data_IF_754979480152
#
_entry.id   IF_754979480152
#
_cell.length_a   1.000
_cell.length_b   1.000
_cell.length_c   1.000
_cell.angle_alpha   90.00
_cell.angle_beta   90.00
_cell.angle_gamma   90.00
#
_symmetry.space_group_name_H-M   'P 1'
#
loop_
_entity.id
_entity.type
_entity.pdbx_description
1 polymer ?
#
# COMPACT_ATOMS: atom_id res chain seq x y z
N UNK A 1 -49.51 56.12 35.21
CA UNK A 1 -48.79 56.36 34.00
C UNK A 1 -47.40 55.78 34.08
N UNK A 2 -47.01 54.69 34.73
CA UNK A 2 -46.00 54.36 34.14
C UNK A 2 -45.47 52.84 35.12
N UNK A 3 -45.75 52.21 33.74
CA UNK A 3 -45.54 50.45 33.54
C UNK A 3 -45.14 50.02 32.09
N UNK A 4 -44.44 49.95 31.64
CA UNK A 4 -43.92 49.74 29.97
C UNK A 4 -42.62 49.80 30.08
N UNK A 5 -41.30 49.61 30.51
CA UNK A 5 -40.13 49.42 29.57
C UNK A 5 -39.80 48.57 30.37
N UNK A 6 -39.52 47.67 31.89
CA UNK A 6 -39.02 46.60 32.17
C UNK A 6 -39.24 45.11 31.48
N UNK A 7 -40.03 45.07 30.38
CA UNK A 7 -40.00 43.56 29.71
C UNK A 7 -39.43 43.56 28.41
N UNK A 8 -38.42 44.61 28.10
CA UNK A 8 -37.63 44.52 27.17
C UNK A 8 -36.30 43.75 27.15
N UNK A 9 -35.79 44.21 28.63
CA UNK A 9 -34.34 44.39 28.85
C UNK A 9 -33.80 42.62 29.22
N UNK A 10 -34.98 42.07 29.87
CA UNK A 10 -35.28 40.52 29.97
C UNK A 10 -34.39 39.37 28.65
N UNK A 11 -35.50 39.86 27.48
CA UNK A 11 -35.52 38.48 26.56
C UNK A 11 -34.18 38.92 25.98
N UNK A 12 -33.53 39.72 25.94
CA UNK A 12 -32.45 39.99 25.03
C UNK A 12 -30.69 39.82 25.54
N UNK A 13 -31.16 39.95 27.12
CA UNK A 13 -30.22 39.06 27.59
C UNK A 13 -30.02 37.12 27.35
N UNK A 14 -31.29 36.84 27.35
CA UNK A 14 -31.38 35.20 27.14
C UNK A 14 -30.92 34.62 25.92
N UNK A 15 -30.82 35.36 24.94
CA UNK A 15 -30.77 35.15 23.46
C UNK A 15 -29.63 35.29 23.37
N UNK A 16 -28.62 35.93 24.18
CA UNK A 16 -26.77 36.08 23.69
C UNK A 16 -26.19 35.21 25.02
N UNK A 17 -26.83 34.79 25.87
CA UNK A 17 -26.46 33.91 26.35
C UNK A 17 -26.62 32.52 26.23
N UNK A 18 -27.75 32.28 25.37
CA UNK A 18 -27.54 30.63 24.55
C UNK A 18 -26.98 30.37 23.48
N UNK A 19 -26.63 31.65 22.46
CA UNK A 19 -25.87 32.17 21.27
C UNK A 19 -24.02 31.46 21.52
N UNK A 20 -23.80 31.98 22.80
CA UNK A 20 -22.28 31.60 23.14
C UNK A 20 -22.10 30.82 23.83
N UNK A 21 -22.43 29.93 24.39
CA UNK A 21 -22.87 28.32 24.94
C UNK A 21 -22.80 27.70 23.53
N UNK A 22 -23.33 27.80 22.84
CA UNK A 22 -23.84 27.00 21.09
C UNK A 22 -22.39 26.87 20.59
N UNK A 23 -21.98 28.33 20.50
CA UNK A 23 -20.15 28.42 19.72
C UNK A 23 -19.26 27.91 20.53
N UNK A 24 -18.97 27.86 21.86
CA UNK A 24 -18.11 27.38 22.70
C UNK A 24 -18.56 25.63 22.69
N UNK A 25 -19.49 24.68 22.40
CA UNK A 25 -19.38 24.04 22.54
C UNK A 25 -19.57 23.22 21.05
N UNK A 26 -19.56 23.73 20.57
CA UNK A 26 -19.00 23.96 18.76
C UNK A 26 -17.35 23.71 18.79
N UNK A 27 -17.03 24.52 19.34
CA UNK A 27 -15.36 24.71 19.29
C UNK A 27 -14.53 23.43 19.72
N UNK A 28 -15.07 23.22 20.95
CA UNK A 28 -14.67 22.22 21.46
C UNK A 28 -14.99 20.55 20.98
N UNK A 29 -16.09 20.82 20.50
CA UNK A 29 -16.21 19.18 19.67
C UNK A 29 -15.19 18.68 18.58
N UNK A 30 -14.82 19.96 17.52
CA UNK A 30 -13.77 20.01 16.72
C UNK A 30 -12.63 19.44 17.35
N UNK A 31 -12.13 20.34 18.32
CA UNK A 31 -10.61 19.63 19.27
C UNK A 31 -10.46 18.67 19.52
N UNK A 32 -11.68 17.86 20.15
CA UNK A 32 -11.63 16.78 20.74
C UNK A 32 -11.50 15.40 19.62
N UNK A 33 -12.40 15.69 18.61
CA UNK A 33 -12.29 15.00 17.23
C UNK A 33 -10.52 14.67 16.43
N UNK A 34 -10.26 15.89 16.12
CA UNK A 34 -8.85 16.33 15.61
C UNK A 34 -7.63 15.83 16.94
N UNK A 35 -7.82 15.51 18.13
CA UNK A 35 -6.77 14.90 19.37
C UNK A 35 -6.75 12.87 18.86
N UNK A 36 -8.29 12.70 18.92
CA UNK A 36 -8.63 11.25 19.00
C UNK A 36 -7.98 10.48 17.40
N UNK A 37 -8.20 11.41 16.63
CA UNK A 37 -7.66 11.07 14.95
C UNK A 37 -5.94 11.19 15.02
N UNK A 38 -5.09 12.49 15.61
CA UNK A 38 -3.68 12.46 15.76
C UNK A 38 -3.63 11.23 16.89
N UNK A 39 -4.29 11.29 17.79
CA UNK A 39 -3.70 9.77 19.14
C UNK A 39 -3.73 8.66 18.05
N UNK A 40 -4.87 8.65 17.36
CA UNK A 40 -5.12 7.02 16.71
C UNK A 40 -3.71 6.90 15.60
N UNK A 41 -3.34 7.52 14.62
CA UNK A 41 -2.14 7.96 13.61
C UNK A 41 -1.22 7.45 14.62
N UNK A 42 -0.70 8.15 15.62
CA UNK A 42 0.53 8.20 16.39
C UNK A 42 0.51 6.38 16.90
N UNK A 43 -0.22 5.84 16.91
CA UNK A 43 -0.45 4.86 17.57
C UNK A 43 -0.14 3.32 16.36
N UNK A 44 -0.56 4.05 15.11
CA UNK A 44 -0.70 3.32 14.08
C UNK A 44 1.31 3.41 13.42
N UNK A 45 1.72 4.55 13.72
CA UNK A 45 2.83 4.79 12.83
C UNK A 45 3.88 4.20 14.35
N UNK A 46 4.01 4.35 15.10
CA UNK A 46 4.78 3.62 16.38
C UNK A 46 4.41 1.81 15.84
N UNK A 47 3.13 1.81 16.13
CA UNK A 47 2.80 0.35 16.00
C UNK A 47 3.56 -0.59 14.30
N UNK A 48 3.53 0.71 13.24
CA UNK A 48 4.13 0.21 12.50
C UNK A 48 6.06 -0.20 12.49
N UNK A 49 6.73 1.06 13.19
CA UNK A 49 8.03 0.62 13.55
C UNK A 49 7.79 -1.06 14.24
N UNK A 50 7.32 -1.09 14.90
CA UNK A 50 7.45 -2.59 15.92
C UNK A 50 7.38 -3.60 14.87
N UNK A 51 6.16 -3.47 14.40
CA UNK A 51 6.17 -4.78 13.50
C UNK A 51 7.22 -4.99 11.85
N UNK A 52 7.59 -4.06 11.97
CA UNK A 52 8.54 -3.85 10.47
C UNK A 52 9.35 -4.95 10.69
N UNK A 53 9.59 -6.03 9.39
CA UNK A 53 10.23 -7.45 9.67
C UNK A 53 11.60 -7.24 9.36
N UNK A 54 11.96 -6.09 8.61
CA UNK A 54 13.22 -5.52 8.16
C UNK A 54 13.85 -4.05 8.38
N UNK A 55 15.20 -3.99 8.34
CA UNK A 55 15.52 -2.87 9.05
C UNK A 55 15.26 -1.27 8.06
N UNK A 56 15.05 -0.23 8.47
CA UNK A 56 14.49 0.93 7.35
C UNK A 56 15.81 2.24 7.48
N UNK A 57 15.52 2.54 6.20
CA UNK A 57 16.64 3.49 5.86
C UNK A 57 15.89 4.76 5.82
N UNK A 58 15.40 5.66 6.99
CA UNK A 58 15.07 6.92 7.21
C UNK A 58 15.41 7.80 6.95
N UNK A 59 16.80 7.82 5.88
CA UNK A 59 17.26 8.72 5.63
C UNK A 59 16.95 9.65 4.59
N UNK A 60 16.18 11.08 4.92
CA UNK A 60 15.91 12.10 3.44
C UNK A 60 14.29 11.50 3.46
N UNK A 61 13.75 10.71 4.43
CA UNK A 61 11.89 10.24 4.48
C UNK A 61 11.51 11.05 5.47
N UNK A 62 10.10 11.40 5.54
CA UNK A 62 9.04 11.06 6.35
C UNK A 62 9.11 10.08 7.52
N UNK A 63 9.58 9.95 8.52
CA UNK A 63 9.31 9.25 9.16
C UNK A 63 8.23 8.38 9.70
N UNK A 64 7.29 9.34 9.61
CA UNK A 64 5.40 9.36 10.34
C UNK A 64 5.16 8.58 9.01
N UNK A 65 5.60 9.09 8.01
CA UNK A 65 4.82 8.47 6.51
C UNK A 65 5.16 6.62 6.64
N UNK A 66 7.01 6.55 6.59
CA UNK A 66 7.54 5.60 6.52
C UNK A 66 6.56 4.22 7.96
N UNK A 67 6.61 4.99 9.48
CA UNK A 67 5.96 4.37 9.95
C UNK A 67 4.55 3.65 9.71
N UNK A 68 3.96 4.68 9.36
CA UNK A 68 2.40 4.47 8.87
C UNK A 68 2.09 3.69 7.71
N UNK A 69 2.92 3.04 6.71
CA UNK A 69 3.29 2.67 5.53
C UNK A 69 3.73 0.95 5.85
N UNK A 70 4.59 1.37 7.32
CA UNK A 70 4.96 0.00 7.46
C UNK A 70 3.61 -1.22 8.05
N UNK A 71 2.82 0.14 9.29
CA UNK A 71 1.71 -0.39 9.29
C UNK A 71 0.60 -1.28 8.49
N UNK A 72 0.35 -0.14 7.32
CA UNK A 72 -0.62 -0.69 6.24
C UNK A 72 -0.25 -1.96 5.27
N UNK A 73 1.12 -1.70 4.85
CA UNK A 73 1.48 -2.76 4.30
C UNK A 73 1.82 -4.15 5.12
N UNK A 74 2.42 -4.47 6.44
CA UNK A 74 2.07 -5.37 7.00
C UNK A 74 0.84 -6.09 7.83
N UNK A 75 -0.21 -4.96 7.38
CA UNK A 75 -1.83 -5.51 8.16
C UNK A 75 -2.20 -5.65 7.24
N UNK A 76 -2.08 -4.57 5.82
CA UNK A 76 -2.68 -5.10 4.69
C UNK A 76 -2.37 -6.92 3.93
N UNK A 77 -1.51 -7.11 4.31
CA UNK A 77 -0.67 -9.00 4.54
C UNK A 77 -0.05 -8.44 2.63
N UNK A 78 0.51 -7.30 2.07
CA UNK A 78 1.12 -7.32 0.70
C UNK A 78 1.80 -8.15 0.44
N UNK A 79 2.75 -8.96 1.77
CA UNK A 79 3.86 -10.31 1.61
C UNK A 79 2.87 -11.34 1.43
N UNK A 80 1.69 -11.51 1.55
CA UNK A 80 1.60 -12.71 1.41
C UNK A 80 0.81 -13.10 -0.27
N UNK A 81 1.24 -12.18 -1.34
CA UNK A 81 1.28 -12.30 -2.27
C UNK A 81 2.62 -12.46 -2.85
N UNK A 82 3.15 -10.76 -2.57
CA UNK A 82 4.42 -10.37 -3.01
C UNK A 82 5.73 -10.70 -2.26
N UNK A 83 5.73 -12.65 -1.99
CA UNK A 83 6.94 -13.17 -1.81
C UNK A 83 7.12 -14.02 -2.95
N UNK A 84 8.25 -15.15 -2.84
CA UNK A 84 8.49 -16.03 -3.87
C UNK A 84 7.92 -17.28 -3.36
N UNK A 85 6.66 -17.29 -2.74
CA UNK A 85 5.46 -18.29 -2.20
C UNK A 85 5.77 -18.76 -1.09
N UNK A 86 4.89 -19.29 -0.44
CA UNK A 86 3.96 -19.38 1.31
C UNK A 86 5.08 -20.19 2.16
N UNK A 87 6.35 -21.15 1.14
CA UNK A 87 7.58 -22.07 1.91
C UNK A 87 8.47 -20.90 2.23
N UNK A 88 8.77 -19.64 1.97
CA UNK A 88 9.46 -18.59 1.77
C UNK A 88 9.05 -17.45 2.43
N UNK A 89 7.93 -17.16 3.12
CA UNK A 89 7.40 -16.60 3.58
C UNK A 89 7.69 -16.00 5.08
N UNK A 90 8.35 -17.09 5.89
CA UNK A 90 8.63 -17.04 6.94
C UNK A 90 9.99 -17.67 6.89
N UNK A 91 10.49 -17.31 8.35
CA UNK A 91 11.93 -18.20 8.92
C UNK A 91 11.33 -19.67 8.92
N UNK A 92 12.40 -20.73 8.71
CA UNK A 92 11.95 -21.92 8.81
C UNK A 92 11.62 -22.18 10.70
N UNK A 93 10.72 -22.48 10.59
CA UNK A 93 10.81 -22.78 12.63
C UNK A 93 9.53 -21.84 13.21
N UNK A 94 9.14 -20.61 11.63
CA UNK A 94 8.82 -19.83 12.78
C UNK A 94 7.26 -19.17 12.13
N UNK A 95 7.00 -20.30 11.38
CA UNK A 95 5.30 -20.16 10.39
C UNK A 95 4.20 -20.23 11.70
N UNK A 96 3.82 -19.18 11.46
CA UNK A 96 2.34 -19.32 11.97
C UNK A 96 1.12 -20.61 11.53
N UNK A 97 0.90 -20.54 10.77
CA UNK A 97 0.28 -21.65 9.80
C UNK A 97 -0.05 -22.86 9.98
N UNK A 98 1.94 -23.40 10.78
CA UNK A 98 1.69 -24.29 11.08
C UNK A 98 2.28 -24.17 12.82
N UNK A 99 2.07 -23.71 13.57
CA UNK A 99 1.64 -23.63 14.77
C UNK A 99 2.90 -23.47 15.74
N UNK A 100 3.65 -23.01 14.49
CA UNK A 100 5.16 -21.97 15.44
C UNK A 100 5.42 -20.87 15.73
N UNK A 101 5.94 -20.39 16.96
CA UNK A 101 6.07 -19.22 17.47
C UNK A 101 7.85 -19.14 17.62
N UNK A 102 7.80 -17.62 17.60
CA UNK A 102 6.66 -16.49 17.56
C UNK A 102 6.80 -16.06 15.92
N UNK A 103 6.06 -15.66 15.37
CA UNK A 103 5.82 -15.39 13.87
C UNK A 103 7.35 -14.66 13.65
N UNK A 104 8.11 -15.05 12.54
CA UNK A 104 9.17 -14.48 11.69
C UNK A 104 8.71 -14.05 10.16
N UNK A 105 8.69 -13.39 9.88
CA UNK A 105 8.48 -13.10 8.59
C UNK A 105 10.13 -13.40 7.96
N UNK A 106 10.56 -13.83 6.89
CA UNK A 106 11.62 -13.69 6.17
C UNK A 106 12.27 -12.50 5.46
N UNK A 107 13.48 -12.44 5.97
CA UNK A 107 14.16 -10.36 5.46
C UNK A 107 14.70 -10.84 4.26
N UNK A 108 15.39 -11.85 3.66
CA UNK A 108 15.72 -12.02 2.41
C UNK A 108 14.61 -12.21 1.05
N UNK A 109 13.45 -12.49 1.77
CA UNK A 109 12.09 -12.80 0.50
C UNK A 109 10.90 -11.16 0.65
N UNK A 110 11.18 -10.75 1.97
CA UNK A 110 9.97 -9.78 1.94
C UNK A 110 9.92 -8.82 1.47
N UNK A 111 9.24 -8.77 0.27
CA UNK A 111 8.04 -8.12 -0.76
C UNK A 111 8.77 -8.10 -2.00
N UNK A 112 9.61 -9.48 -2.04
CA UNK A 112 10.42 -9.28 -3.43
C UNK A 112 9.75 -9.82 -4.25
N UNK A 113 8.36 -10.63 -4.38
CA UNK A 113 7.67 -10.94 -5.52
C UNK A 113 7.77 -11.93 -6.16
N UNK A 114 7.59 -12.59 -6.67
CA UNK A 114 7.65 -14.07 -7.85
C UNK A 114 7.03 -15.32 -7.15
N UNK A 115 6.14 -15.07 -6.68
CA UNK A 115 4.81 -15.58 -6.22
C UNK A 115 4.47 -16.03 -7.85
N UNK A 116 4.09 -17.24 -8.40
CA UNK A 116 3.34 -17.87 -9.52
C UNK A 116 1.79 -17.75 -8.98
N UNK A 117 1.08 -17.25 -9.53
CA UNK A 117 -0.69 -17.93 -9.01
C UNK A 117 -1.31 -18.47 -10.43
N UNK A 118 -0.14 -19.31 -11.52
CA UNK A 118 -0.87 -19.67 -12.48
C UNK A 118 -1.03 -18.55 -13.73
N UNK A 119 -2.00 -19.25 -14.46
CA UNK A 119 -2.79 -18.79 -15.66
C UNK A 119 -4.19 -18.37 -15.69
N UNK A 120 -4.39 -17.44 -16.05
CA UNK A 120 -6.03 -16.91 -15.57
C UNK A 120 -6.87 -17.75 -17.11
N UNK A 121 -6.83 -18.00 -17.81
CA UNK A 121 -7.41 -18.34 -18.37
C UNK A 121 -6.84 -19.75 -18.97
N UNK A 122 -5.88 -20.64 -18.46
CA UNK A 122 -5.26 -21.95 -18.93
C UNK A 122 -4.32 -21.71 -20.08
N UNK A 123 -3.53 -22.65 -20.44
CA UNK A 123 -2.55 -22.77 -21.57
C UNK A 123 -3.06 -22.15 -22.94
N UNK A 124 -2.79 -21.42 -23.58
CA UNK A 124 -1.30 -20.85 -23.62
C UNK A 124 -1.35 -19.73 -22.60
N UNK A 125 -2.31 -19.35 -22.07
CA UNK A 125 -2.34 -17.94 -21.71
C UNK A 125 -1.23 -17.33 -20.49
N UNK A 126 -0.15 -16.89 -20.41
CA UNK A 126 0.92 -16.45 -19.34
C UNK A 126 0.77 -16.73 -17.92
N UNK A 127 1.86 -16.74 -17.53
CA UNK A 127 1.20 -16.74 -16.18
C UNK A 127 1.29 -15.40 -15.13
N UNK A 128 0.50 -15.35 -14.10
CA UNK A 128 0.49 -14.21 -13.17
C UNK A 128 1.83 -14.27 -12.27
N UNK A 129 2.59 -13.58 -11.75
CA UNK A 129 3.66 -13.74 -11.23
C UNK A 129 3.93 -12.26 -10.43
N UNK A 130 3.65 -12.03 -8.99
CA UNK A 130 3.99 -11.42 -8.35
C UNK A 130 4.82 -10.34 -8.08
N UNK A 131 4.78 -8.97 -8.78
CA UNK A 131 6.19 -8.29 -8.75
C UNK A 131 6.78 -7.38 -7.29
N UNK A 132 8.35 -7.42 -7.64
CA UNK A 132 8.66 -7.04 -6.55
C UNK A 132 8.66 -5.62 -6.20
N UNK A 133 8.22 -5.42 -4.98
CA UNK A 133 7.95 -4.14 -4.40
C UNK A 133 9.11 -3.65 -3.89
N UNK A 134 10.21 -3.77 -3.52
CA UNK A 134 11.33 -3.73 -3.10
C UNK A 134 11.94 -2.16 -3.98
N UNK A 135 12.63 -1.46 -3.24
CA UNK A 135 13.36 -0.51 -4.05
C UNK A 135 14.53 -1.24 -4.81
N UNK A 136 14.82 -0.83 -6.34
CA UNK A 136 15.72 -0.66 -6.67
C UNK A 136 17.57 0.13 -5.82
N UNK A 137 18.43 -0.28 -5.85
CA UNK A 137 19.34 0.82 -5.46
C UNK A 137 20.15 1.87 -6.27
N UNK A 138 19.59 1.40 -7.67
CA UNK A 138 20.12 2.75 -8.35
C UNK A 138 19.33 3.55 -8.76
N UNK A 139 17.98 3.57 -8.19
CA UNK A 139 16.59 4.52 -8.52
C UNK A 139 16.19 5.27 -7.28
N UNK A 140 15.93 3.96 -6.13
CA UNK A 140 15.32 4.25 -4.85
C UNK A 140 13.98 4.28 -4.82
N UNK A 141 13.82 3.85 -6.14
CA UNK A 141 12.18 3.88 -6.39
C UNK A 141 11.82 2.22 -6.07
N UNK A 142 10.25 2.39 -5.82
CA UNK A 142 10.14 1.00 -5.88
C UNK A 142 8.89 0.38 -7.30
N UNK A 143 9.01 -0.61 -6.85
CA UNK A 143 8.26 -1.57 -8.00
C UNK A 143 8.21 -1.13 -9.33
N UNK A 144 8.99 -1.46 -9.94
CA UNK A 144 9.84 -1.38 -11.00
C UNK A 144 10.14 0.09 -11.62
N UNK A 145 10.47 0.46 -10.42
CA UNK A 145 11.23 2.17 -10.60
C UNK A 145 10.10 2.82 -10.81
N UNK A 146 8.58 2.41 -10.68
CA UNK A 146 7.70 3.84 -10.90
C UNK A 146 7.57 4.75 -10.14
N UNK A 147 7.23 6.62 -9.95
CA UNK A 147 6.78 7.36 -9.43
C UNK A 147 5.84 7.09 -8.96
N UNK A 148 5.85 8.15 -7.47
CA UNK A 148 5.13 7.95 -6.52
C UNK A 148 3.58 8.30 -7.52
N UNK A 149 3.38 9.17 -8.50
CA UNK A 149 2.20 9.76 -9.27
C UNK A 149 1.82 8.25 -10.21
N UNK A 150 2.84 7.55 -10.82
CA UNK A 150 2.47 6.40 -11.43
C UNK A 150 1.63 5.02 -10.47
N UNK A 151 2.54 4.73 -9.19
CA UNK A 151 2.01 4.03 -8.29
C UNK A 151 0.77 4.54 -7.59
N UNK A 152 0.19 5.78 -7.63
CA UNK A 152 -0.73 6.03 -7.46
C UNK A 152 -1.86 5.53 -7.77
N UNK A 153 -1.60 6.01 -9.40
CA UNK A 153 -2.48 5.59 -10.50
C UNK A 153 -2.80 3.79 -10.44
N UNK A 154 -1.87 3.30 -10.74
CA UNK A 154 -1.67 1.78 -10.33
C UNK A 154 -2.84 1.52 -8.82
N UNK A 155 -2.34 1.91 -7.84
CA UNK A 155 -3.22 1.84 -6.88
C UNK A 155 -4.77 2.15 -7.07
N UNK A 156 -5.23 3.18 -7.52
CA UNK A 156 -6.42 3.87 -7.90
C UNK A 156 -6.99 2.85 -8.77
N UNK A 157 -6.03 2.48 -10.26
CA UNK A 157 -7.03 2.28 -11.69
C UNK A 157 -6.57 0.64 -11.73
N UNK A 158 -5.99 0.46 -11.49
CA UNK A 158 -4.93 -1.01 -11.46
C UNK A 158 -4.31 -1.15 -12.69
N UNK A 159 -4.07 0.11 -13.63
CA UNK A 159 -3.34 -0.06 -14.47
C UNK A 159 -1.95 -0.20 -14.64
N UNK A 160 -1.64 -1.66 -15.27
CA UNK A 160 -0.65 -2.20 -15.74
C UNK A 160 0.53 -1.40 -16.72
N UNK A 161 1.34 -0.97 -15.75
CA UNK A 161 2.28 -0.12 -16.92
C UNK A 161 2.92 -0.96 -17.39
N UNK A 162 3.63 -1.96 -17.04
CA UNK A 162 4.11 -2.66 -18.09
C UNK A 162 3.63 -3.87 -19.19
N UNK A 163 2.39 -3.63 -19.51
CA UNK A 163 1.90 -4.90 -20.10
C UNK A 163 0.27 -3.72 -20.91
N UNK A 164 0.88 -2.25 -20.82
CA UNK A 164 -0.11 -1.41 -21.58
C UNK A 164 -0.06 -2.16 -23.21
N UNK A 165 -1.77 -1.75 -23.59
CA UNK A 165 -1.78 -1.59 -25.16
C UNK A 165 -1.31 -0.09 -26.29
N UNK A 166 -1.00 -0.08 -26.43
CA UNK A 166 -0.58 -1.05 -27.91
C UNK A 166 0.67 -1.43 -27.94
N UNK A 167 1.88 -1.57 -27.10
CA UNK A 167 2.95 -1.92 -26.86
C UNK A 167 3.14 -3.36 -27.13
N UNK A 168 2.22 -4.35 -26.63
CA UNK A 168 1.62 -5.36 -26.69
C UNK A 168 1.01 -5.92 -28.25
N UNK A 169 1.94 -6.98 -29.09
CA UNK A 169 1.57 -7.42 -30.31
C UNK A 169 1.16 -8.85 -30.35
N UNK A 170 1.04 -9.56 -31.04
CA UNK A 170 0.99 -11.01 -31.60
C UNK A 170 1.99 -11.49 -31.87
N UNK A 171 3.38 -10.72 -32.37
CA UNK A 171 4.92 -11.44 -32.12
C UNK A 171 5.77 -10.63 -30.75
N UNK A 172 4.81 -9.88 -30.07
CA UNK A 172 5.65 -9.35 -28.47
C UNK A 172 4.64 -9.50 -27.54
N UNK A 173 5.50 -10.83 -27.84
CA UNK A 173 3.95 -11.68 -26.40
C UNK A 173 4.37 -11.81 -25.24
N UNK A 174 5.85 -11.29 -25.36
CA UNK A 174 6.26 -11.76 -23.58
C UNK A 174 5.86 -10.84 -22.40
N UNK A 175 5.32 -9.85 -22.37
CA UNK A 175 4.40 -8.81 -21.46
C UNK A 175 2.99 -8.53 -21.61
N UNK A 176 2.25 -9.41 -22.97
CA UNK A 176 0.94 -9.41 -23.20
C UNK A 176 0.14 -9.94 -22.58
N UNK A 177 -0.86 -10.21 -21.70
CA UNK A 177 -2.06 -10.74 -21.61
C UNK A 177 -2.98 -10.51 -22.44
N UNK A 178 -3.86 -11.23 -23.36
CA UNK A 178 -4.51 -11.00 -24.09
C UNK A 178 -5.82 -10.50 -23.66
N UNK A 179 -6.35 -9.45 -24.22
CA UNK A 179 -7.48 -8.94 -23.85
C UNK A 179 -8.87 -9.72 -24.68
N UNK A 180 -9.00 -11.06 -23.49
CA UNK A 180 -10.04 -12.16 -23.33
C UNK A 180 -11.04 -11.39 -22.38
N UNK A 181 -11.67 -11.48 -23.03
CA UNK A 181 -13.08 -11.06 -22.19
C UNK A 181 -13.58 -12.05 -21.01
N UNK A 182 -13.51 -12.00 -19.77
CA UNK A 182 -13.96 -11.29 -19.46
C UNK A 182 -12.95 -9.98 -18.65
N UNK A 183 -11.39 -9.91 -18.89
CA UNK A 183 -9.93 -9.75 -18.26
C UNK A 183 -9.65 -8.74 -19.34
N UNK A 184 -9.48 -7.46 -18.94
CA UNK A 184 -8.81 -6.39 -19.74
C UNK A 184 -7.07 -6.77 -19.35
N UNK A 185 -6.14 -6.40 -20.34
CA UNK A 185 -4.62 -6.96 -20.05
C UNK A 185 -3.87 -5.62 -19.85
N UNK A 186 -4.75 -4.69 -19.58
CA UNK A 186 -4.21 -3.13 -19.26
C UNK A 186 -3.78 -3.12 -17.68
N UNK A 187 -4.88 -4.04 -17.24
CA UNK A 187 -4.74 -4.17 -15.83
C UNK A 187 -4.63 -5.26 -14.86
N UNK A 188 -3.75 -5.36 -13.84
CA UNK A 188 -3.48 -5.91 -12.92
C UNK A 188 -4.62 -6.91 -12.57
N UNK A 189 -4.37 -8.08 -12.67
CA UNK A 189 -5.21 -9.34 -12.67
C UNK A 189 -4.57 -9.89 -10.68
N UNK A 190 -5.63 -10.30 -10.48
CA UNK A 190 -5.55 -10.98 -8.93
C UNK A 190 -5.32 -9.75 -8.34
N UNK A 191 -4.28 -8.85 -8.05
CA UNK A 191 -3.95 -8.02 -6.91
C UNK A 191 -4.94 -7.09 -6.75
N UNK A 192 -6.08 -6.73 -5.54
CA UNK A 192 -6.98 -6.21 -5.70
C UNK A 192 -6.93 -5.00 -5.07
N UNK A 193 -6.38 -4.33 -5.87
CA UNK A 193 -6.38 -2.69 -6.19
C UNK A 193 -8.04 -2.30 -6.10
N UNK A 194 -9.11 -2.96 -6.70
CA UNK A 194 -10.52 -2.28 -6.83
C UNK A 194 -10.98 -2.10 -4.99
N UNK A 195 -9.86 -2.94 -4.04
CA UNK A 195 -9.98 -2.29 -2.58
C UNK A 195 -9.08 -1.68 -1.96
N UNK A 196 -8.19 -1.37 -2.62
CA UNK A 196 -7.04 -0.44 -2.78
C UNK A 196 -7.21 0.99 -3.17
N UNK A 197 -7.95 1.13 -3.90
CA UNK A 197 -8.22 2.54 -4.77
C UNK A 197 -9.43 3.35 -3.36
N UNK A 198 -9.63 2.34 -2.93
CA UNK A 198 -10.62 3.63 -1.31
C UNK A 198 -9.52 3.74 -0.62
N UNK A 199 -8.29 3.74 -0.73
CA UNK A 199 -7.41 4.16 0.80
C UNK A 199 -7.44 5.60 0.16
N UNK A 200 -6.81 6.38 1.17
CA UNK A 200 -6.43 7.94 0.71
C UNK A 200 -5.54 8.06 0.26
N UNK A 201 -5.09 9.38 -0.85
CA UNK A 201 -4.14 9.74 -0.69
C UNK A 201 -2.59 9.15 -0.33
N UNK A 202 -2.54 9.87 0.84
CA UNK A 202 -2.29 9.87 2.67
C UNK A 202 -1.59 8.50 2.39
N UNK A 203 -2.80 7.35 2.67
CA UNK A 203 -2.55 6.25 2.69
C UNK A 203 -1.28 5.74 2.12
N UNK A 204 -1.60 6.21 0.81
CA UNK A 204 -0.93 5.44 -0.65
C UNK A 204 0.56 6.01 -0.36
N UNK A 205 0.43 7.32 -0.38
CA UNK A 205 1.76 8.11 0.15
C UNK A 205 2.78 7.53 0.98
N UNK A 206 1.73 6.83 2.22
CA UNK A 206 2.78 6.43 3.18
C UNK A 206 3.31 4.85 2.57
N UNK A 207 2.14 4.38 1.91
CA UNK A 207 2.80 2.71 1.51
C UNK A 207 4.23 3.02 0.68
N UNK A 208 3.78 3.84 0.02
CA UNK A 208 5.01 4.41 -0.98
C UNK A 208 6.61 4.55 -0.56
N UNK A 209 6.34 5.69 0.51
CA UNK A 209 7.32 5.86 1.50
C UNK A 209 8.27 4.57 1.78
N UNK A 210 6.80 4.00 2.83
CA UNK A 210 7.51 3.08 3.29
C UNK A 210 8.35 1.81 2.70
N UNK A 211 8.06 1.21 1.26
CA UNK A 211 8.49 0.61 -0.24
C UNK A 211 10.22 1.01 -0.32
N UNK A 212 10.44 2.56 0.14
CA UNK A 212 11.26 3.35 -0.31
C UNK A 212 12.17 3.02 0.44
N UNK A 213 11.60 2.58 1.36
CA UNK A 213 12.41 2.21 3.03
C UNK A 213 13.25 1.31 3.56
N UNK A 214 12.14 0.24 3.04
CA UNK A 214 13.01 -1.23 3.01
C UNK A 214 14.48 -1.43 1.98
N UNK A 215 15.27 -2.66 2.33
CA UNK A 215 16.01 -3.00 1.87
C UNK A 215 16.04 -3.38 0.40
N UNK A 216 16.57 -3.19 -0.96
CA UNK A 216 16.42 -3.91 -1.73
C UNK A 216 16.34 -5.43 -1.37
N UNK A 217 15.62 -6.13 -2.40
CA UNK A 217 15.68 -8.09 -2.41
C UNK A 217 15.35 -8.22 -3.81
N UNK A 218 16.54 -8.95 -3.85
CA UNK A 218 16.90 -9.26 -5.73
C UNK A 218 15.51 -9.77 -6.61
N UNK A 219 14.96 -10.38 -5.93
CA UNK A 219 13.94 -11.35 -6.42
C UNK A 219 14.03 -12.74 -7.06
N UNK A 220 13.82 -13.67 -6.88
CA UNK A 220 13.87 -15.01 -7.61
C UNK A 220 12.60 -15.03 -8.51
N UNK A 221 12.47 -14.29 -9.46
CA UNK A 221 11.12 -14.84 -11.35
C UNK A 221 11.66 -16.06 -11.04
N UNK A 222 10.25 -16.84 -11.31
CA UNK A 222 11.09 -18.39 -11.91
C UNK A 222 11.24 -17.98 -13.42
N UNK A 223 11.33 -16.69 -14.50
CA UNK A 223 11.86 -16.80 -15.66
C UNK A 223 13.17 -16.82 -15.95
N UNK A 224 14.23 -16.66 -14.75
CA UNK A 224 15.27 -16.12 -14.80
C UNK A 224 16.00 -17.73 -15.06
N UNK A 225 15.59 -18.58 -15.25
CA UNK A 225 15.90 -20.35 -15.49
C UNK A 225 15.07 -21.22 -16.02
N UNK A 226 13.62 -21.16 -15.94
CA UNK A 226 12.74 -21.86 -15.72
C UNK A 226 11.63 -21.93 -16.51
N UNK A 227 10.85 -22.39 -17.21
CA UNK A 227 9.73 -22.37 -16.97
C UNK A 227 8.16 -21.21 -17.14
N UNK A 228 8.06 -20.53 -18.56
CA UNK A 228 6.76 -20.41 -18.78
C UNK A 228 6.26 -18.66 -18.13
N UNK A 229 7.26 -18.04 -17.66
CA UNK A 229 6.66 -16.76 -17.31
C UNK A 229 7.19 -15.72 -18.49
N UNK A 230 6.16 -14.96 -19.15
CA UNK A 230 6.49 -13.90 -20.06
C UNK A 230 7.24 -12.46 -19.52
N UNK A 231 7.89 -12.63 -18.43
CA UNK A 231 8.24 -11.33 -17.40
C UNK A 231 9.88 -11.27 -18.07
N UNK A 232 9.61 -9.94 -18.26
CA UNK A 232 11.13 -9.41 -18.95
C UNK A 232 11.82 -9.79 -17.12
N UNK A 233 13.49 -10.97 -17.23
CA UNK A 233 13.68 -10.86 -15.88
C UNK A 233 13.86 -9.41 -15.30
N UNK A 234 14.00 -9.94 -13.85
CA UNK A 234 14.76 -8.52 -13.27
C UNK A 234 15.84 -8.27 -13.65
N UNK A 235 16.29 -6.84 -13.33
CA UNK A 235 17.63 -6.95 -13.94
C UNK A 235 18.72 -7.28 -12.76
N UNK A 236 20.08 -8.28 -13.35
CA UNK A 236 20.59 -8.82 -12.90
C UNK A 236 20.97 -7.98 -11.68
N UNK A 237 21.38 -7.04 -11.23
CA UNK A 237 21.96 -5.57 -10.84
C UNK A 237 21.18 -5.16 -10.01
N UNK A 238 19.56 -5.04 -9.67
CA UNK A 238 18.69 -4.72 -9.30
C UNK A 238 18.92 -3.91 -7.76
N UNK A 239 20.10 -4.72 -7.08
CA UNK A 239 20.37 -4.48 -5.70
C UNK A 239 21.54 -4.19 -5.81
N UNK A 240 22.38 -4.20 -6.98
CA UNK A 240 24.10 -3.47 -7.33
C UNK A 240 24.65 -4.72 -7.42
#
# INVERSE_FOLDING_TARGET
>A
MTSGLFRSFAVTLASVGVAFAALVASSTRGKAHDREDDDNDSIRIQRGFDIAPVPLNLEGKNRALVGLGSYLVNMGGCNDCHDTGPAAQFVPGHNPFFGQHPKKVNPATYLGGGRDFGTISGPPSPHIISRNLTPSTKTGLPEGDHTFEEFLEIMRTGKDFDHLHPNCSATVTTNCFPAVPPFDGDLLQIMPWPNYQELTDHDIRAIYEYLRAIPCVQGNYPGSGGQGGNFPPEPADRCG
#
